data_IF_357455443338
#
_entry.id   IF_357455443338
#
_cell.length_a   1.000
_cell.length_b   1.000
_cell.length_c   1.000
_cell.angle_alpha   90.00
_cell.angle_beta   90.00
_cell.angle_gamma   90.00
#
_symmetry.space_group_name_H-M   'P 1'
#
loop_
_entity.id
_entity.type
_entity.pdbx_description
1 polymer ?
#
# COMPACT_ATOMS: atom_id res chain seq x y z
N UNK A 1 -2.65 -16.68 -1.58
CA UNK A 1 -2.65 -17.63 -3.14
C UNK A 1 -4.09 -18.06 -2.68
N UNK A 2 -4.20 -19.23 -1.07
CA UNK A 2 -4.77 -19.89 -0.96
C UNK A 2 -6.64 -19.23 -1.27
N UNK A 3 -6.54 -18.28 -0.48
CA UNK A 3 -7.72 -17.23 -0.91
C UNK A 3 -8.41 -17.57 -2.06
N UNK A 4 -7.55 -16.97 -3.00
CA UNK A 4 -8.18 -16.69 -4.59
C UNK A 4 -8.33 -18.24 -5.50
N UNK A 5 -6.99 -18.96 -5.19
CA UNK A 5 -7.36 -20.34 -5.62
C UNK A 5 -7.79 -21.09 -4.94
N UNK A 6 -8.28 -21.94 -3.74
CA UNK A 6 -8.87 -22.59 -3.14
C UNK A 6 -10.44 -22.07 -2.99
N UNK A 7 -10.23 -21.10 -2.62
CA UNK A 7 -12.16 -20.54 -2.40
C UNK A 7 -12.78 -19.55 -2.94
N UNK A 8 -11.57 -19.36 -3.77
CA UNK A 8 -12.26 -18.69 -5.62
C UNK A 8 -13.11 -17.32 -5.23
N UNK A 9 -12.12 -16.60 -4.44
CA UNK A 9 -12.69 -15.22 -3.83
C UNK A 9 -11.42 -14.52 -4.95
N UNK A 10 -12.40 -13.49 -5.43
CA UNK A 10 -11.23 -12.51 -6.24
C UNK A 10 -11.72 -11.06 -5.94
N UNK A 11 -12.92 -10.73 -4.80
CA UNK A 11 -13.03 -9.10 -4.82
C UNK A 11 -12.11 -8.77 -3.62
N UNK A 12 -11.35 -7.75 -3.43
CA UNK A 12 -10.76 -7.17 -2.39
C UNK A 12 -10.80 -7.53 -1.31
N UNK A 13 -12.13 -6.69 -0.86
CA UNK A 13 -12.26 -6.51 0.48
C UNK A 13 -12.46 -7.96 1.18
N UNK A 14 -13.02 -9.10 -0.12
CA UNK A 14 -14.03 -10.47 1.05
C UNK A 14 -12.56 -11.52 1.24
N UNK A 15 -11.08 -11.21 -0.03
CA UNK A 15 -9.89 -11.62 0.15
C UNK A 15 -9.57 -10.97 1.93
N UNK A 16 -9.43 -10.32 2.07
CA UNK A 16 -8.89 -9.61 3.24
C UNK A 16 -9.34 -10.27 4.14
N UNK A 17 -10.83 -10.22 4.21
CA UNK A 17 -11.32 -10.83 5.29
C UNK A 17 -11.21 -12.58 5.67
N UNK A 18 -11.52 -13.17 4.45
CA UNK A 18 -10.67 -14.35 4.71
C UNK A 18 -9.21 -14.85 5.06
N UNK A 19 -8.75 -13.93 4.44
CA UNK A 19 -6.94 -13.97 4.63
C UNK A 19 -6.90 -13.63 6.50
N UNK A 20 -8.37 -12.53 6.99
CA UNK A 20 -7.73 -12.46 8.48
C UNK A 20 -8.47 -13.92 9.03
N UNK A 21 -9.48 -14.55 8.47
CA UNK A 21 -10.02 -15.42 9.20
C UNK A 21 -9.00 -16.09 9.15
N UNK A 22 -8.01 -17.16 7.92
CA UNK A 22 -6.80 -17.62 8.06
C UNK A 22 -5.70 -17.55 9.11
N UNK A 23 -5.67 -15.81 9.29
CA UNK A 23 -4.17 -16.08 10.34
C UNK A 23 -5.30 -15.98 11.55
N UNK A 24 -6.40 -15.61 12.03
CA UNK A 24 -6.57 -15.71 13.47
C UNK A 24 -6.78 -17.37 13.73
N UNK A 25 -7.43 -18.23 12.85
CA UNK A 25 -7.13 -19.75 12.95
C UNK A 25 -5.74 -20.21 13.28
N UNK A 26 -5.40 -19.81 12.60
CA UNK A 26 -4.05 -20.37 13.11
C UNK A 26 -2.92 -19.87 13.99
N UNK A 27 -3.01 -18.82 14.54
CA UNK A 27 -2.97 -18.11 15.63
C UNK A 27 -3.57 -19.10 16.87
N UNK A 28 -4.66 -19.06 17.03
CA UNK A 28 -5.12 -19.81 17.82
C UNK A 28 -4.99 -21.32 18.03
N UNK A 29 -4.61 -22.30 17.07
CA UNK A 29 -3.71 -23.37 16.96
C UNK A 29 -2.05 -23.54 17.35
N UNK A 30 -1.47 -22.41 17.31
CA UNK A 30 -0.38 -22.09 18.02
C UNK A 30 -0.01 -21.45 19.22
N UNK A 31 -1.21 -20.92 19.81
CA UNK A 31 -1.14 -20.49 21.32
C UNK A 31 0.42 -19.30 20.73
N UNK A 32 0.49 -18.18 19.92
CA UNK A 32 1.43 -17.49 19.94
C UNK A 32 0.86 -16.17 19.86
N UNK A 33 1.45 -15.18 20.12
CA UNK A 33 1.39 -13.73 20.28
C UNK A 33 0.82 -13.34 18.36
N UNK A 34 -0.76 -12.98 19.00
CA UNK A 34 -1.54 -12.60 17.82
C UNK A 34 -1.01 -10.95 17.08
N UNK A 35 -0.03 -11.23 16.60
CA UNK A 35 0.63 -9.93 15.81
C UNK A 35 -0.70 -9.59 14.39
N UNK A 36 -0.91 -8.21 13.80
CA UNK A 36 -1.73 -7.92 13.21
C UNK A 36 -0.49 -7.60 11.67
N UNK A 37 -1.07 -7.51 10.65
CA UNK A 37 -0.33 -7.12 9.40
C UNK A 37 -1.27 -6.18 8.47
N UNK A 38 -0.67 -5.29 8.41
CA UNK A 38 -1.03 -4.17 7.49
C UNK A 38 -0.81 -4.77 5.66
N UNK A 39 -2.12 -4.13 5.25
CA UNK A 39 -1.65 -4.57 3.61
C UNK A 39 -2.57 -3.75 2.78
N UNK A 40 -2.35 -3.28 1.59
CA UNK A 40 -2.40 -2.90 0.76
C UNK A 40 -3.17 -4.26 -0.70
N UNK A 41 -4.57 -3.97 -0.90
CA UNK A 41 -4.35 -5.24 -2.03
C UNK A 41 -5.17 -4.90 -3.28
N UNK A 42 -4.71 -5.05 -4.44
CA UNK A 42 -5.05 -4.44 -5.56
C UNK A 42 -5.47 -5.19 -6.55
N UNK A 43 -6.84 -5.36 -7.30
CA UNK A 43 -7.33 -6.08 -7.88
C UNK A 43 -7.47 -5.69 -9.35
N UNK A 44 -6.48 -5.66 -10.40
CA UNK A 44 -6.79 -5.02 -11.65
C UNK A 44 -7.29 -6.42 -12.94
N UNK A 45 -8.43 -5.87 -13.69
CA UNK A 45 -8.75 -6.75 -14.64
C UNK A 45 -8.47 -6.49 -15.80
N UNK A 46 -7.47 -7.31 -16.17
CA UNK A 46 -6.62 -6.86 -17.76
C UNK A 46 -7.43 -6.66 -18.96
N UNK A 47 -8.74 -7.19 -19.24
CA UNK A 47 -9.30 -7.23 -20.20
C UNK A 47 -10.22 -6.31 -20.05
N UNK A 48 -10.79 -5.45 -18.97
CA UNK A 48 -11.10 -4.47 -19.15
C UNK A 48 -10.87 -3.05 -18.07
N UNK A 49 -9.49 -2.91 -18.11
CA UNK A 49 -9.11 -2.04 -16.88
C UNK A 49 -9.90 -1.60 -15.85
N UNK A 50 -10.87 -2.40 -15.11
CA UNK A 50 -11.62 -2.05 -13.76
C UNK A 50 -10.39 -2.51 -12.66
N UNK A 51 -10.60 -1.70 -11.80
CA UNK A 51 -9.39 -1.74 -10.94
C UNK A 51 -10.27 -1.74 -9.38
N UNK A 52 -10.13 -3.06 -8.83
CA UNK A 52 -10.44 -2.66 -7.55
C UNK A 52 -9.12 -2.87 -6.36
N UNK A 53 -9.72 -2.53 -5.41
CA UNK A 53 -8.97 -1.91 -4.10
C UNK A 53 -9.26 -2.68 -2.83
N UNK A 54 -8.56 -2.51 -1.91
CA UNK A 54 -9.08 -3.00 -0.45
C UNK A 54 -7.48 -2.40 0.35
N UNK A 55 -7.82 -1.79 1.62
CA UNK A 55 -6.61 -1.66 2.46
C UNK A 55 -6.94 -1.82 3.89
N UNK A 56 -5.65 -3.06 4.22
CA UNK A 56 -6.03 -2.96 5.94
C UNK A 56 -4.93 -1.57 6.81
N UNK A 57 -5.41 -0.75 7.04
CA UNK A 57 -4.50 0.54 7.56
C UNK A 57 -3.50 1.42 6.38
N UNK A 58 -2.85 0.82 5.56
CA UNK A 58 -2.54 1.03 4.57
C UNK A 58 -3.36 1.56 3.45
N UNK A 59 -2.94 2.84 2.61
CA UNK A 59 -3.88 3.87 2.24
C UNK A 59 -3.23 3.74 0.91
N UNK A 60 -4.13 3.81 -0.26
CA UNK A 60 -4.04 3.95 -1.92
C UNK A 60 -3.52 5.22 -2.14
N UNK A 61 -2.25 5.37 -2.87
CA UNK A 61 -2.53 7.04 -3.73
C UNK A 61 -2.54 6.00 -5.12
N UNK A 62 -3.11 7.61 -5.75
CA UNK A 62 -2.99 7.69 -7.66
C UNK A 62 -3.11 8.98 -7.74
N UNK A 63 -2.50 8.79 -9.28
CA UNK A 63 -2.42 10.03 -10.10
C UNK A 63 -3.68 10.25 -10.92
N UNK A 64 -4.38 11.40 -11.06
CA UNK A 64 -5.36 11.42 -11.88
C UNK A 64 -5.71 12.87 -12.09
N UNK A 65 -5.70 13.31 -13.72
CA UNK A 65 -5.96 14.55 -13.77
C UNK A 65 -4.44 15.95 -13.16
N UNK A 66 -2.99 15.32 -13.12
CA UNK A 66 -2.59 16.17 -12.64
C UNK A 66 -2.71 15.92 -10.84
N UNK A 67 -3.60 15.37 -10.45
CA UNK A 67 -3.66 15.75 -8.72
C UNK A 67 -3.28 14.00 -8.32
N UNK A 68 -2.75 13.89 -7.05
CA UNK A 68 -2.39 13.13 -6.10
C UNK A 68 -3.92 12.86 -5.44
N UNK A 69 -4.63 11.89 -5.53
CA UNK A 69 -5.24 11.19 -4.91
C UNK A 69 -5.45 9.83 -4.21
N UNK A 70 -6.23 9.83 -3.06
CA UNK A 70 -5.88 9.13 -1.66
C UNK A 70 -7.21 8.22 -1.67
N UNK A 71 -7.33 6.97 -1.59
CA UNK A 71 -8.13 6.03 -0.94
C UNK A 71 -8.05 5.56 0.28
N UNK A 72 -9.02 5.64 0.99
CA UNK A 72 -8.86 5.58 2.67
C UNK A 72 -8.94 4.23 3.15
N UNK A 73 -7.90 3.43 3.24
CA UNK A 73 -8.37 2.03 4.02
C UNK A 73 -9.27 1.80 4.99
N UNK A 74 -9.87 0.47 5.43
CA UNK A 74 -10.36 0.05 6.87
C UNK A 74 -8.95 0.62 8.12
N UNK A 75 -9.67 1.03 8.98
CA UNK A 75 -8.28 1.46 10.08
C UNK A 75 -8.65 0.02 11.27
N UNK A 76 -7.79 -0.93 9.96
CA UNK A 76 -7.88 -2.13 11.38
C UNK A 76 -6.62 -2.70 10.49
N UNK A 77 -6.01 -4.18 11.65
CA UNK A 77 -5.41 -4.75 10.84
C UNK A 77 -5.61 -5.79 10.31
N UNK A 78 -5.07 -7.26 9.38
CA UNK A 78 -5.01 -7.87 9.50
C UNK A 78 -4.52 -9.05 10.58
N UNK A 79 -5.94 -9.45 11.76
CA UNK A 79 -5.05 -10.21 12.87
C UNK A 79 -6.40 -9.69 13.82
N UNK A 80 -6.12 -9.56 15.06
CA UNK A 80 -7.04 -9.98 16.11
C UNK A 80 -7.48 -8.09 16.49
N UNK A 81 -8.78 -7.48 15.91
CA UNK A 81 -8.90 -6.41 16.85
C UNK A 81 -10.23 -6.01 17.12
N UNK A 82 -10.42 -5.38 18.21
CA UNK A 82 -11.35 -5.30 19.19
C UNK A 82 -12.68 -5.05 18.32
N UNK A 83 -13.04 -4.18 17.84
CA UNK A 83 -13.64 -3.64 16.75
C UNK A 83 -13.95 -4.07 15.25
N UNK A 84 -13.30 -5.17 14.69
CA UNK A 84 -13.24 -5.59 13.62
C UNK A 84 -14.42 -5.73 12.99
N UNK A 85 -14.08 -4.90 11.37
CA UNK A 85 -15.70 -5.30 10.40
C UNK A 85 -14.86 -6.06 9.11
N UNK A 86 -15.87 -5.88 8.01
CA UNK A 86 -15.88 -6.52 7.39
C UNK A 86 -14.92 -5.75 6.31
N UNK A 87 -13.90 -5.90 5.65
CA UNK A 87 -13.10 -4.73 4.70
C UNK A 87 -14.02 -4.40 3.31
N UNK A 88 -13.74 -3.15 3.08
CA UNK A 88 -14.41 -2.53 1.74
C UNK A 88 -13.64 -3.06 0.48
N UNK A 89 -14.57 -3.01 -0.59
CA UNK A 89 -13.87 -2.88 -1.72
C UNK A 89 -14.13 -1.69 -2.14
N UNK A 90 -12.87 -1.12 -2.96
CA UNK A 90 -13.57 0.30 -3.38
C UNK A 90 -13.04 -0.19 -4.96
N UNK A 91 -14.04 0.32 -5.66
CA UNK A 91 -13.85 0.28 -7.55
C UNK A 91 -13.07 1.76 -8.08
N UNK A 92 -12.11 1.51 -8.76
CA UNK A 92 -11.48 2.82 -9.60
C UNK A 92 -11.79 2.77 -10.36
N UNK A 93 -11.83 4.54 -11.43
CA UNK A 93 -12.17 4.31 -12.40
C UNK A 93 -10.76 5.10 -12.68
N UNK A 94 -10.03 4.56 -13.59
CA UNK A 94 -8.55 5.36 -13.63
C UNK A 94 -8.18 5.54 -15.60
N UNK A 95 -7.54 6.15 -15.73
CA UNK A 95 -7.57 6.63 -17.55
C UNK A 95 -5.88 6.18 -18.00
N UNK A 96 -5.77 6.26 -19.14
CA UNK A 96 -5.24 5.86 -19.69
C UNK A 96 -3.81 6.99 -19.09
N UNK A 97 -2.60 6.48 -18.65
CA UNK A 97 -1.36 7.56 -18.16
C UNK A 97 -1.39 7.62 -16.36
N UNK A 98 -2.78 7.30 -15.73
CA UNK A 98 -2.92 7.68 -14.19
C UNK A 98 -1.98 6.31 -13.50
N UNK A 99 -1.78 6.87 -12.60
CA UNK A 99 -0.48 5.91 -11.95
C UNK A 99 -1.36 5.63 -10.31
N UNK A 100 -1.28 4.45 -9.92
CA UNK A 100 -1.22 3.73 -8.91
C UNK A 100 -0.08 3.69 -8.27
N UNK A 101 -0.24 3.64 -6.58
CA UNK A 101 1.24 3.74 -5.52
C UNK A 101 1.07 3.20 -4.72
N UNK A 102 1.48 1.78 -4.54
CA UNK A 102 1.08 0.89 -3.14
C UNK A 102 2.22 0.93 -2.58
N UNK A 103 2.65 1.25 -0.95
CA UNK A 103 3.85 1.42 -0.46
C UNK A 103 3.75 0.71 0.93
N UNK A 104 4.78 0.59 1.62
CA UNK A 104 4.95 0.26 3.13
C UNK A 104 5.00 1.95 3.61
N UNK A 105 5.40 2.30 5.21
CA UNK A 105 5.32 3.11 5.78
C UNK A 105 6.53 3.44 5.84
N UNK A 106 7.75 2.43 5.56
CA UNK A 106 9.13 2.91 5.72
C UNK A 106 10.04 4.38 4.65
N UNK A 107 9.35 4.23 3.90
CA UNK A 107 9.72 5.63 2.93
C UNK A 107 9.23 7.00 3.36
N UNK A 108 8.31 7.02 4.26
CA UNK A 108 7.69 8.11 5.31
C UNK A 108 8.16 8.47 6.37
N UNK A 109 8.90 6.85 7.39
CA UNK A 109 8.93 6.64 8.43
C UNK A 109 10.33 7.14 8.42
N UNK A 110 11.09 6.96 7.51
CA UNK A 110 12.59 6.99 6.96
C UNK A 110 13.48 8.52 7.85
N UNK A 111 14.03 8.44 8.75
CA UNK A 111 14.45 9.72 9.64
C UNK A 111 15.99 9.99 8.31
N UNK A 112 15.65 11.49 8.41
CA UNK A 112 17.23 12.16 7.62
C UNK A 112 17.16 13.71 7.80
N UNK A 113 17.69 14.06 6.74
CA UNK A 113 18.04 15.70 6.52
C UNK A 113 18.55 16.51 7.48
N UNK A 114 18.97 17.75 7.61
CA UNK A 114 20.23 18.06 8.50
C UNK A 114 19.09 18.45 10.16
N UNK A 115 17.95 17.85 9.79
CA UNK A 115 17.31 17.81 11.28
C UNK A 115 16.88 16.05 11.72
N UNK A 116 17.75 15.33 11.56
CA UNK A 116 17.47 13.84 11.82
C UNK A 116 15.14 13.66 11.72
N UNK A 117 15.18 14.12 10.88
CA UNK A 117 13.22 13.89 11.38
C UNK A 117 12.94 13.03 9.87
N UNK A 118 11.86 12.21 10.70
CA UNK A 118 10.53 11.67 9.16
C UNK A 118 10.72 12.23 8.32
N UNK A 119 10.77 11.79 7.33
CA UNK A 119 10.20 12.24 5.61
C UNK A 119 8.82 12.20 5.54
N UNK A 120 8.35 11.93 6.21
CA UNK A 120 6.75 12.39 6.17
C UNK A 120 5.97 11.82 5.06
N UNK A 121 4.83 11.53 5.32
CA UNK A 121 4.06 11.18 3.92
C UNK A 121 3.82 12.66 2.89
N UNK A 122 3.44 13.83 4.08
CA UNK A 122 3.30 15.00 2.67
C UNK A 122 3.98 15.06 2.03
N UNK A 123 5.84 15.02 1.86
CA UNK A 123 7.06 15.26 1.48
C UNK A 123 6.97 14.00 0.32
N UNK A 124 6.28 12.63 0.89
CA UNK A 124 6.46 11.60 0.13
C UNK A 124 5.43 12.16 -1.41
N UNK A 125 4.51 12.61 -0.68
CA UNK A 125 3.18 12.90 -2.00
C UNK A 125 3.36 13.62 -2.90
N UNK A 126 4.33 14.97 -2.52
CA UNK A 126 4.62 16.17 -3.28
C UNK A 126 6.02 15.78 -3.73
N UNK A 127 6.87 14.70 -3.12
CA UNK A 127 7.39 14.02 -4.35
C UNK A 127 7.03 13.29 -5.70
N UNK A 128 5.92 11.99 -5.39
CA UNK A 128 5.41 11.46 -6.41
C UNK A 128 4.97 12.02 -7.11
N UNK A 129 3.86 13.17 -6.75
CA UNK A 129 3.19 13.94 -7.69
C UNK A 129 3.96 15.10 -9.03
N UNK A 130 5.27 15.30 -8.46
CA UNK A 130 6.40 16.61 -8.79
C UNK A 130 7.23 15.29 -10.05
N UNK A 131 7.27 13.62 -10.00
CA UNK A 131 7.78 13.09 -10.92
C UNK A 131 6.30 11.94 -11.51
N UNK A 132 5.50 12.36 -11.51
CA UNK A 132 4.31 11.61 -12.02
C UNK A 132 4.26 11.50 -13.43
N UNK A 133 4.59 12.28 -13.97
CA UNK A 133 4.96 12.47 -15.43
C UNK A 133 6.13 11.56 -16.32
N UNK A 134 7.05 11.23 -15.73
CA UNK A 134 7.91 10.50 -15.58
C UNK A 134 7.89 9.24 -16.39
N UNK A 135 8.60 8.49 -17.05
CA UNK A 135 8.43 7.02 -17.01
C UNK A 135 8.66 6.15 -15.53
N UNK A 136 8.33 5.35 -15.38
CA UNK A 136 8.03 4.34 -14.13
C UNK A 136 9.28 3.96 -13.79
N UNK A 137 10.18 3.30 -14.52
CA UNK A 137 11.72 3.53 -14.28
C UNK A 137 12.09 4.64 -13.57
N UNK A 138 12.19 5.84 -14.64
CA UNK A 138 12.87 6.88 -13.63
C UNK A 138 12.30 7.50 -12.66
N UNK A 139 11.23 7.45 -12.40
CA UNK A 139 10.56 7.47 -10.85
C UNK A 139 11.22 6.52 -10.12
N UNK A 140 11.78 5.54 -10.29
CA UNK A 140 11.97 4.30 -9.39
C UNK A 140 13.50 4.90 -8.99
N UNK A 141 14.11 5.48 -9.45
CA UNK A 141 15.55 5.89 -9.51
C UNK A 141 15.76 7.14 -9.04
N UNK A 142 14.61 8.05 -8.89
CA UNK A 142 14.61 9.29 -8.37
C UNK A 142 14.09 9.23 -6.86
N UNK A 143 13.06 8.40 -6.89
CA UNK A 143 12.79 7.76 -5.36
C UNK A 143 13.71 7.25 -4.55
N UNK A 144 14.49 6.22 -5.33
CA UNK A 144 15.85 6.04 -4.46
C UNK A 144 16.70 6.60 -4.33
N UNK A 145 17.22 7.73 -5.07
CA UNK A 145 18.17 8.83 -4.87
C UNK A 145 17.39 9.49 -4.08
N UNK A 146 16.18 9.73 -3.61
CA UNK A 146 15.99 10.73 -2.59
C UNK A 146 15.60 10.29 -1.24
N UNK A 147 15.61 8.61 -1.16
CA UNK A 147 15.44 8.54 0.07
C UNK A 147 16.94 8.25 0.87
N UNK A 148 17.67 8.08 0.22
CA UNK A 148 19.28 7.75 0.12
C UNK A 148 19.98 9.47 0.31
N UNK A 149 19.58 10.03 -0.62
CA UNK A 149 19.96 11.52 -0.06
C UNK A 149 19.20 12.01 1.40
N UNK A 150 18.44 11.68 1.79
CA UNK A 150 17.80 11.79 2.75
C UNK A 150 18.05 10.94 4.05
N UNK A 151 18.43 9.76 4.47
CA UNK A 151 19.03 8.65 4.75
C UNK A 151 20.06 9.45 5.40
N UNK A 152 21.25 9.85 4.62
CA UNK A 152 22.73 9.97 4.58
C UNK A 152 23.12 8.78 4.88
N UNK A 153 23.57 9.28 6.65
CA UNK A 153 24.69 8.44 7.37
C UNK A 153 23.29 7.62 8.04
N UNK A 154 22.55 7.61 8.36
CA UNK A 154 21.42 7.16 9.11
C UNK A 154 20.84 6.04 8.80
N UNK A 155 20.62 4.82 9.94
CA UNK A 155 19.92 3.64 9.21
C UNK A 155 18.69 3.52 8.94
N UNK A 156 18.31 2.61 7.99
CA UNK A 156 17.10 2.24 7.65
C UNK A 156 16.23 1.52 8.51
N UNK A 157 14.87 2.21 8.87
CA UNK A 157 14.60 2.22 10.44
C UNK A 157 13.04 0.86 10.09
N UNK A 158 12.70 0.88 8.65
CA UNK A 158 11.43 -0.42 8.58
C UNK A 158 11.81 -0.43 6.67
N UNK A 159 11.12 -1.74 6.67
CA UNK A 159 11.15 -2.36 5.03
C UNK A 159 10.11 -1.22 4.10
N UNK A 160 11.25 -0.67 3.13
CA UNK A 160 10.92 0.18 2.10
C UNK A 160 10.10 -0.61 0.79
N UNK A 161 9.13 -0.53 0.61
CA UNK A 161 8.24 -1.09 -0.80
C UNK A 161 7.53 0.03 -1.06
N UNK A 162 7.64 0.46 -2.69
CA UNK A 162 7.14 1.68 -3.40
C UNK A 162 6.53 0.83 -4.33
N UNK A 163 5.57 0.29 -5.33
CA UNK A 163 4.38 -0.22 -6.10
C UNK A 163 4.00 0.67 -7.26
N UNK A 164 4.40 1.17 -8.23
CA UNK A 164 4.15 2.15 -9.05
C UNK A 164 3.13 1.27 -10.23
N UNK A 165 2.29 1.14 -10.58
CA UNK A 165 1.25 1.12 -11.77
C UNK A 165 0.58 1.72 -12.51
N UNK A 166 0.97 1.99 -13.61
CA UNK A 166 0.69 2.74 -14.98
C UNK A 166 -0.63 2.12 -15.64
N UNK A 167 -1.60 3.04 -15.47
CA UNK A 167 -2.54 2.26 -16.65
C UNK A 167 -2.76 3.19 -18.09
#
# INVERSE_FOLDING_TARGET
>A
NRTVKEFKIIEPGKILDKVRELVLETFEKSGEIQDGMDISLCCINTNTNDIQWSGANNVLWYTQNGELKEVTPNKQPIGKYYNARAFNTHNLKLQKGDTLYLFTDGYADQFGGDKGKKFKYKQFQEKLLAISNQPLAEQKNILEKALEDWKGNLEQVDDVLVIGIRV
#
